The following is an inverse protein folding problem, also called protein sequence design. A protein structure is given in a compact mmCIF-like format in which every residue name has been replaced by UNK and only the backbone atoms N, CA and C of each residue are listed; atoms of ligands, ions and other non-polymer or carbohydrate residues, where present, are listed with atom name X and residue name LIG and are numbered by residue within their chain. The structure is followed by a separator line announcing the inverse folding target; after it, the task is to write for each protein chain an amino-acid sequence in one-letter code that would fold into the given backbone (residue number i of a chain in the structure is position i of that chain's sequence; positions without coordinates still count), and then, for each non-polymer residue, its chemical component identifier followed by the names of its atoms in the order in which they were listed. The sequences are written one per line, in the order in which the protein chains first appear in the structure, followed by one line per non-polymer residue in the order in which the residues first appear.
data_IF_746750008293
#
_entry.id   IF_746750008293
#
_cell.length_a   1.000
_cell.length_b   1.000
_cell.length_c   1.000
_cell.angle_alpha   90.00
_cell.angle_beta   90.00
_cell.angle_gamma   90.00
#
_symmetry.space_group_name_H-M   'P 1'
#
loop_
_entity.id
_entity.type
_entity.pdbx_description
1 polymer ?
#
# COMPACT_ATOMS: atom_id res chain seq x y z
N UNK A 1 -2.33 12.94 -1.75
CA UNK A 1 -1.63 11.91 -1.71
C UNK A 1 -2.23 10.72 -0.92
N UNK A 2 -2.66 11.25 0.56
CA UNK A 2 -2.85 9.66 1.02
C UNK A 2 -4.53 8.81 0.68
N UNK A 3 -5.24 10.32 0.36
CA UNK A 3 -6.76 9.56 -0.34
C UNK A 3 -6.57 9.08 -1.44
N UNK A 4 -5.53 8.68 -2.31
CA UNK A 4 -5.43 8.08 -3.54
C UNK A 4 -4.61 6.91 -3.65
N UNK A 5 -3.14 6.69 -2.95
CA UNK A 5 -3.16 5.55 -2.42
C UNK A 5 -3.82 4.52 -1.70
N UNK A 6 -4.86 4.79 -0.70
CA UNK A 6 -5.74 4.30 0.20
C UNK A 6 -7.22 3.97 -0.59
N UNK A 7 -7.21 4.62 -2.26
CA UNK A 7 -8.20 4.24 -2.81
C UNK A 7 -7.45 2.65 -3.66
N UNK A 8 -6.49 2.95 -3.87
CA UNK A 8 -6.29 2.19 -4.75
C UNK A 8 -5.43 0.82 -4.13
N UNK A 9 -4.90 0.63 -2.61
CA UNK A 9 -4.85 -0.13 -1.24
C UNK A 9 -6.37 -0.64 -1.64
N UNK A 10 -7.39 -0.27 -1.25
CA UNK A 10 -8.72 -1.05 -0.92
C UNK A 10 -9.14 -1.85 -2.40
N UNK A 11 -8.70 -1.10 -3.23
CA UNK A 11 -9.02 -2.16 -4.89
C UNK A 11 -8.06 -3.48 -4.57
N UNK A 12 -6.81 -3.32 -4.46
CA UNK A 12 -6.10 -4.36 -3.57
C UNK A 12 -6.51 -5.43 -2.46
N UNK A 13 -7.25 -4.97 -1.70
CA UNK A 13 -7.60 -6.20 -0.88
C UNK A 13 -6.91 -5.58 0.39
N UNK A 14 -5.85 -4.67 0.73
CA UNK A 14 -5.45 -4.20 1.47
C UNK A 14 -5.91 -2.60 2.13
N UNK A 15 -5.94 -2.63 3.78
CA UNK A 15 -6.32 -1.35 4.52
C UNK A 15 -5.13 -0.96 5.15
N UNK A 16 -4.67 0.29 5.48
CA UNK A 16 -3.64 0.21 6.26
C UNK A 16 -3.90 2.09 6.74
N UNK A 17 -3.13 2.90 7.42
CA UNK A 17 -3.11 3.87 7.81
C UNK A 17 -1.67 4.91 6.91
N UNK A 18 -2.31 6.20 6.50
CA UNK A 18 -1.33 6.78 6.06
C UNK A 18 -1.02 7.75 6.74
N UNK A 19 0.29 8.53 7.55
CA UNK A 19 0.42 9.24 8.20
C UNK A 19 1.14 10.34 7.74
N UNK A 20 1.15 11.87 7.71
CA UNK A 20 1.73 13.01 7.35
C UNK A 20 3.21 13.10 6.80
N UNK A 21 3.65 11.94 7.02
CA UNK A 21 5.23 12.01 6.70
C UNK A 21 5.69 11.06 5.82
N UNK A 22 5.04 10.43 5.23
CA UNK A 22 4.85 9.26 4.10
C UNK A 22 4.68 8.06 4.37
N UNK A 23 4.86 7.77 6.09
CA UNK A 23 4.65 6.60 6.49
C UNK A 23 3.36 5.49 6.68
N UNK A 24 3.74 4.33 6.13
CA UNK A 24 2.39 3.79 5.89
C UNK A 24 2.41 2.28 7.47
N UNK A 25 1.20 2.76 7.98
CA UNK A 25 1.05 1.90 9.05
C UNK A 25 0.23 0.89 9.33
N UNK A 26 0.72 -0.42 9.52
CA UNK A 26 0.53 -1.51 9.35
C UNK A 26 0.11 -2.26 10.62
N UNK A 27 -1.45 -2.77 11.39
CA UNK A 27 -1.45 -3.24 12.64
C UNK A 27 -2.23 -4.43 12.35
N UNK A 28 -1.36 -5.98 11.36
CA UNK A 28 -1.86 -6.96 11.48
C UNK A 28 -1.98 -7.73 12.70
N UNK A 29 -3.75 -8.99 12.75
CA UNK A 29 -3.62 -9.20 13.68
C UNK A 29 -2.43 -10.39 13.96
N UNK A 30 -2.73 -10.56 15.59
CA UNK A 30 -1.73 -10.93 16.24
C UNK A 30 -1.56 -13.01 15.38
N UNK A 31 -2.18 -13.52 15.24
CA UNK A 31 -2.90 -14.55 14.70
C UNK A 31 -2.68 -14.95 12.94
N UNK A 32 -1.79 -14.26 12.30
CA UNK A 32 -1.32 -13.73 11.28
C UNK A 32 -0.15 -14.62 11.25
N UNK A 33 -0.02 -16.00 10.40
CA UNK A 33 1.09 -16.70 9.78
C UNK A 33 2.18 -16.31 8.73
N UNK A 34 2.98 -17.35 8.02
CA UNK A 34 3.97 -16.70 7.25
C UNK A 34 2.98 -16.15 5.85
N UNK A 35 2.31 -16.83 5.84
CA UNK A 35 1.27 -16.94 4.42
C UNK A 35 0.00 -15.69 4.26
N UNK A 36 -0.40 -15.22 5.67
CA UNK A 36 -1.05 -14.05 5.57
C UNK A 36 0.07 -13.13 5.74
N UNK A 37 1.41 -12.97 6.25
CA UNK A 37 2.31 -11.82 5.79
C UNK A 37 2.33 -11.70 3.80
N UNK A 38 2.94 -13.18 3.53
CA UNK A 38 3.42 -13.04 2.07
C UNK A 38 2.14 -12.21 1.56
N UNK A 39 0.73 -12.50 1.89
CA UNK A 39 -0.32 -12.30 1.00
C UNK A 39 -0.33 -10.24 1.09
N UNK A 40 -0.05 -10.05 2.42
CA UNK A 40 0.02 -8.99 2.20
C UNK A 40 0.96 -8.15 1.86
N UNK A 41 2.57 -8.71 1.22
CA UNK A 41 3.16 -8.05 1.16
C UNK A 41 3.26 -7.76 -0.31
N UNK A 42 2.35 -9.20 -1.04
CA UNK A 42 1.91 -9.29 -2.40
C UNK A 42 1.02 -7.62 -2.81
N UNK A 43 -0.22 -7.91 -2.25
CA UNK A 43 -1.15 -6.48 -2.27
C UNK A 43 -0.50 -5.58 -1.84
N UNK A 44 0.55 -4.80 -0.90
CA UNK A 44 1.48 -3.90 -0.91
C UNK A 44 1.97 -3.25 -1.98
N UNK A 45 2.65 -4.59 -2.43
CA UNK A 45 3.57 -4.02 -3.99
C UNK A 45 2.87 -3.82 -4.68
N UNK A 46 2.03 -5.03 -5.22
CA UNK A 46 0.96 -4.23 -6.25
C UNK A 46 0.41 -2.77 -6.12
N UNK A 47 0.11 -2.63 -5.15
CA UNK A 47 -0.68 -1.03 -4.51
C UNK A 47 0.58 0.32 -4.93
N UNK A 48 2.08 -0.33 -4.67
CA UNK A 48 2.64 0.69 -4.36
C UNK A 48 3.37 0.81 -6.35
N UNK A 49 3.27 -0.64 -7.10
CA UNK A 49 3.30 -0.44 -8.50
C UNK A 49 2.24 0.49 -9.51
N UNK A 50 0.49 -0.10 -8.74
CA UNK A 50 -0.27 0.75 -9.42
C UNK A 50 -0.24 2.11 -9.25
N UNK A 51 0.42 2.73 -7.92
CA UNK A 51 0.57 4.10 -7.72
C UNK A 51 1.55 4.87 -8.94
N UNK A 52 3.00 3.52 -8.54
CA UNK A 52 4.15 4.09 -9.55
C UNK A 52 3.88 4.27 -11.13
N UNK A 53 2.65 3.42 -11.89
CA UNK A 53 2.31 3.61 -13.25
C UNK A 53 1.72 4.37 -13.17
N UNK A 54 1.28 5.81 -12.63
CA UNK A 54 0.74 6.77 -12.67
C UNK A 54 1.72 8.29 -13.31
N UNK A 55 1.22 8.58 -14.62
CA UNK A 55 2.16 9.71 -15.23
C UNK A 55 3.18 10.69 -14.27
N UNK A 56 2.16 11.13 -13.24
CA UNK A 56 2.52 12.38 -12.87
C UNK A 56 2.89 11.50 -11.13
N UNK A 57 3.23 10.72 -10.78
CA UNK A 57 3.79 9.90 -9.94
C UNK A 57 5.22 9.64 -10.57
N UNK A 58 5.31 8.46 -11.34
CA UNK A 58 6.63 8.66 -11.73
C UNK A 58 7.49 9.90 -12.29
N UNK A 59 6.95 10.72 -13.02
CA UNK A 59 7.90 12.31 -13.14
C UNK A 59 8.50 12.93 -11.40
N UNK A 60 7.44 12.59 -10.48
CA UNK A 60 7.92 12.92 -9.07
C UNK A 60 9.27 12.35 -8.24
N UNK A 61 9.11 11.31 -8.67
CA UNK A 61 9.91 10.35 -8.12
C UNK A 61 11.58 9.74 -9.28
N UNK A 62 11.31 10.32 -10.28
CA UNK A 62 12.65 10.22 -11.11
C UNK A 62 13.34 11.44 -11.23
#
# INVERSE_FOLDING_TARGET
MSERITRIAYRNGIIFRAFADNILGFAPALCYNSGDMDLLFERLQRTLDDVLDQKDIRAAVS
#
